data_IF_015601449791
#
_entry.id   IF_015601449791
#
_cell.length_a   1.000
_cell.length_b   1.000
_cell.length_c   1.000
_cell.angle_alpha   90.00
_cell.angle_beta   90.00
_cell.angle_gamma   90.00
#
_symmetry.space_group_name_H-M   'P 1'
#
loop_
_entity.id
_entity.type
_entity.pdbx_description
1 polymer ?
#
# COMPACT_ATOMS: atom_id res chain seq x y z
N UNK A 1 -16.63 2.75 -10.11
CA UNK A 1 -15.34 2.76 -9.38
C UNK A 1 -14.74 2.12 -8.32
N UNK A 2 -15.96 2.37 -7.35
CA UNK A 2 -15.64 1.61 -5.99
C UNK A 2 -15.72 0.11 -6.05
N UNK A 3 -16.30 -0.62 -6.93
CA UNK A 3 -15.97 -2.65 -6.99
C UNK A 3 -14.87 -2.39 -8.11
N UNK A 4 -14.49 -1.96 -8.85
CA UNK A 4 -13.45 -1.51 -9.96
C UNK A 4 -12.03 -1.61 -8.23
N UNK A 5 -11.79 -0.73 -7.74
CA UNK A 5 -10.52 -0.51 -7.06
C UNK A 5 -10.80 -1.66 -5.44
N UNK A 6 -11.84 -2.31 -5.33
CA UNK A 6 -11.87 -3.66 -4.52
C UNK A 6 -11.36 -4.68 -5.19
N UNK A 7 -11.28 -4.67 -6.43
CA UNK A 7 -11.17 -6.41 -6.83
C UNK A 7 -9.21 -6.03 -7.37
N UNK A 8 -9.46 -4.37 -7.78
CA UNK A 8 -7.85 -4.41 -8.34
C UNK A 8 -7.04 -4.31 -7.28
N UNK A 9 -7.29 -3.65 -5.84
CA UNK A 9 -6.29 -3.33 -4.85
C UNK A 9 -6.43 -4.98 -4.70
N UNK A 10 -7.23 -6.04 -3.95
CA UNK A 10 -7.68 -7.74 -4.00
C UNK A 10 -6.52 -8.15 -4.75
N UNK A 11 -6.42 -7.59 -5.87
CA UNK A 11 -5.51 -9.30 -6.92
C UNK A 11 -4.38 -8.59 -6.68
N UNK A 12 -3.70 -7.74 -6.59
CA UNK A 12 -2.51 -6.82 -6.49
C UNK A 12 -2.04 -7.69 -5.08
N UNK A 13 -2.92 -7.34 -3.84
CA UNK A 13 -2.49 -8.40 -2.56
C UNK A 13 -2.26 -9.75 -2.66
N UNK A 14 -3.16 -10.29 -3.69
CA UNK A 14 -3.56 -11.80 -3.46
C UNK A 14 -2.32 -12.04 -4.60
N UNK A 15 -1.71 -11.60 -5.41
CA UNK A 15 -0.41 -11.60 -6.27
C UNK A 15 0.45 -11.84 -6.07
N UNK A 16 0.89 -10.50 -4.74
CA UNK A 16 2.14 -9.88 -4.32
C UNK A 16 1.98 -11.26 -2.45
N UNK A 17 1.43 -11.70 -2.42
CA UNK A 17 0.97 -12.67 -0.92
C UNK A 17 1.07 -13.68 -1.56
N UNK A 18 1.07 -14.31 -2.85
CA UNK A 18 1.17 -15.56 -3.52
C UNK A 18 3.03 -15.34 -4.30
N UNK A 19 3.39 -14.64 -4.08
CA UNK A 19 4.94 -14.23 -5.01
C UNK A 19 5.96 -15.20 -3.72
N UNK A 20 5.25 -13.74 -2.54
CA UNK A 20 6.06 -13.86 -1.14
C UNK A 20 6.06 -15.11 -0.23
N UNK A 21 4.68 -15.27 0.11
CA UNK A 21 5.17 -16.32 0.66
C UNK A 21 5.40 -17.66 0.41
N UNK A 22 4.67 -18.14 -1.07
CA UNK A 22 4.58 -19.36 -2.01
C UNK A 22 5.86 -19.42 -2.69
N UNK A 23 6.16 -18.14 -3.54
CA UNK A 23 7.82 -18.56 -4.03
C UNK A 23 8.80 -18.46 -3.59
N UNK A 24 8.81 -17.23 -2.26
CA UNK A 24 9.75 -16.76 -2.01
C UNK A 24 9.99 -17.55 -0.51
N UNK A 25 8.96 -17.98 0.02
CA UNK A 25 8.65 -18.75 1.20
C UNK A 25 8.76 -17.76 2.51
N UNK A 26 8.32 -16.56 2.33
CA UNK A 26 8.61 -15.71 3.50
C UNK A 26 7.63 -15.91 4.29
N UNK A 27 8.02 -16.24 5.80
CA UNK A 27 7.08 -15.66 6.70
C UNK A 27 6.23 -15.05 7.25
N UNK A 28 4.54 -15.07 7.31
CA UNK A 28 3.86 -13.88 7.31
C UNK A 28 4.44 -12.08 7.61
N UNK A 29 5.46 -12.17 8.88
CA UNK A 29 5.82 -11.49 9.40
C UNK A 29 7.02 -10.43 8.64
N UNK A 30 7.85 -11.42 7.77
CA UNK A 30 8.50 -11.08 6.80
C UNK A 30 8.35 -10.74 5.53
N UNK A 31 6.76 -11.11 5.10
CA UNK A 31 6.21 -10.19 4.23
C UNK A 31 5.73 -9.31 4.42
N UNK A 32 4.71 -9.18 5.63
CA UNK A 32 4.10 -7.70 5.94
C UNK A 32 5.00 -6.48 6.28
N UNK A 33 6.28 -6.88 6.49
CA UNK A 33 7.18 -5.88 6.63
C UNK A 33 7.87 -5.47 5.56
N UNK A 34 7.74 -6.35 4.49
CA UNK A 34 8.85 -5.97 3.34
C UNK A 34 7.55 -5.47 2.01
N UNK A 35 6.60 -6.06 2.36
CA UNK A 35 5.29 -5.61 1.27
C UNK A 35 4.52 -5.03 2.14
N UNK A 36 4.69 -4.04 2.89
CA UNK A 36 3.85 -3.04 3.19
C UNK A 36 2.80 -2.57 2.21
N UNK A 37 2.83 -2.42 0.66
CA UNK A 37 2.22 -1.98 0.20
C UNK A 37 1.36 -2.94 -0.07
N UNK A 38 0.94 -3.93 -0.10
CA UNK A 38 -0.01 -5.23 -0.17
C UNK A 38 -0.92 -4.99 1.12
N UNK A 39 -0.21 -4.78 2.55
CA UNK A 39 -1.13 -4.39 3.61
C UNK A 39 -1.52 -3.09 3.71
N UNK A 40 -1.41 -2.43 3.17
CA UNK A 40 -2.37 -1.03 2.90
C UNK A 40 -3.39 -1.04 1.96
N UNK A 41 -3.23 -2.20 1.12
CA UNK A 41 -4.25 -2.59 0.16
C UNK A 41 -5.30 -3.15 0.60
N UNK A 42 -5.12 -4.10 1.15
CA UNK A 42 -5.60 -5.22 2.20
C UNK A 42 -6.59 -4.15 3.04
N UNK A 43 -5.73 -3.47 4.02
CA UNK A 43 -6.40 -1.86 4.96
C UNK A 43 -7.38 -1.56 4.14
N UNK A 44 -7.21 -1.19 2.47
CA UNK A 44 -7.91 0.02 2.13
C UNK A 44 -9.40 -0.99 1.45
N UNK A 45 -9.09 -1.87 0.93
CA UNK A 45 -9.97 -3.18 0.50
C UNK A 45 -11.20 -3.14 1.55
N UNK A 46 -10.67 -3.42 3.01
CA UNK A 46 -11.61 -3.94 4.11
C UNK A 46 -12.46 -2.85 4.39
N UNK A 47 -11.66 -1.06 4.15
CA UNK A 47 -12.34 0.20 4.37
C UNK A 47 -13.79 0.27 3.53
N UNK A 48 -13.53 -0.08 2.18
CA UNK A 48 -14.09 0.00 0.97
C UNK A 48 -15.49 -0.57 1.22
N UNK A 49 -15.09 -2.04 1.38
CA UNK A 49 -16.24 -3.12 1.64
C UNK A 49 -16.92 -2.43 2.52
N UNK A 50 -16.53 -2.31 3.65
CA UNK A 50 -17.29 -1.82 4.68
C UNK A 50 -17.77 -0.17 4.75
N UNK A 51 -17.80 0.52 3.81
CA UNK A 51 -18.46 1.84 3.69
C UNK A 51 -17.39 2.71 5.05
N UNK A 52 -16.23 2.53 5.38
CA UNK A 52 -15.78 3.55 6.44
C UNK A 52 -15.28 4.34 6.07
N UNK A 53 -15.94 5.20 5.73
CA UNK A 53 -15.28 6.74 5.65
C UNK A 53 -13.91 7.14 6.11
N UNK A 54 -13.90 7.08 7.57
CA UNK A 54 -12.49 7.68 8.47
C UNK A 54 -11.46 6.39 8.27
N UNK A 55 -11.85 5.51 8.07
CA UNK A 55 -10.79 4.45 7.81
C UNK A 55 -10.97 4.45 6.04
N UNK A 56 -11.28 4.75 5.07
CA UNK A 56 -10.74 5.09 3.96
C UNK A 56 -9.37 6.46 3.90
N UNK A 57 -10.03 7.04 4.68
CA UNK A 57 -8.92 8.40 4.93
C UNK A 57 -7.93 8.31 6.04
N UNK A 58 -7.67 7.41 6.73
CA UNK A 58 -6.76 6.89 7.51
C UNK A 58 -5.61 6.48 6.12
N UNK A 59 -6.65 5.53 5.37
CA UNK A 59 -5.16 5.36 4.64
C UNK A 59 -4.41 5.90 3.63
N UNK A 60 -4.83 7.04 3.50
CA UNK A 60 -4.53 8.53 2.32
C UNK A 60 -3.16 8.56 2.84
N UNK A 61 -2.26 9.02 3.53
CA UNK A 61 -0.80 9.06 3.88
C UNK A 61 -0.01 7.94 3.26
N UNK A 62 -0.50 6.69 3.78
CA UNK A 62 -0.34 5.31 3.41
C UNK A 62 -0.23 5.12 1.79
N UNK A 63 -1.17 5.49 1.12
CA UNK A 63 -1.72 4.78 0.10
C UNK A 63 -0.51 6.21 -0.92
N UNK A 64 -0.42 7.02 -0.57
CA UNK A 64 0.53 8.38 -1.27
C UNK A 64 1.89 7.89 -1.32
N UNK A 65 2.33 7.92 0.45
CA UNK A 65 3.43 7.65 0.70
C UNK A 65 4.00 6.18 -0.17
N UNK A 66 3.71 5.02 -0.38
CA UNK A 66 3.58 4.01 -0.62
C UNK A 66 3.52 3.99 -2.22
N UNK A 67 2.48 4.18 -2.57
CA UNK A 67 2.01 4.30 -4.56
C UNK A 67 2.32 5.47 -5.29
N UNK A 68 3.06 6.76 -4.39
CA UNK A 68 3.92 7.80 -5.15
C UNK A 68 5.45 7.72 -5.10
N UNK A 69 5.49 6.86 -3.86
CA UNK A 69 7.27 6.56 -3.63
C UNK A 69 7.29 5.74 -4.62
N UNK A 70 6.33 4.78 -4.71
CA UNK A 70 6.98 3.20 -5.56
C UNK A 70 7.15 3.92 -7.47
N UNK A 71 6.34 4.91 -7.48
CA UNK A 71 6.83 5.70 -8.72
C UNK A 71 8.59 6.03 -8.95
N UNK A 72 9.12 6.10 -8.61
CA UNK A 72 10.05 7.09 -8.31
C UNK A 72 11.21 6.07 -8.08
N UNK A 73 11.31 4.74 -6.97
CA UNK A 73 11.94 3.66 -6.61
C UNK A 73 12.08 2.72 -7.52
N UNK A 74 10.80 2.32 -8.27
CA UNK A 74 11.09 1.50 -9.70
C UNK A 74 11.10 1.70 -10.97
N UNK A 75 11.51 1.30 -11.45
CA UNK A 75 11.19 1.60 -13.01
C UNK A 75 10.48 0.85 -13.80
N UNK A 76 9.99 1.43 -14.82
CA UNK A 76 8.88 0.84 -15.72
C UNK A 76 9.45 -0.40 -16.53
N UNK A 77 10.45 -1.16 -15.97
CA UNK A 77 11.12 -2.43 -16.82
C UNK A 77 9.72 -3.58 -16.88
N UNK A 78 9.69 -4.81 -17.48
CA UNK A 78 9.10 -5.81 -17.50
C UNK A 78 9.28 -6.49 -16.40
N UNK A 79 10.39 -6.70 -15.65
CA UNK A 79 10.57 -7.27 -14.04
C UNK A 79 9.79 -6.20 -13.02
N UNK A 80 9.51 -5.06 -12.80
CA UNK A 80 9.20 -4.02 -11.72
C UNK A 80 7.65 -3.84 -12.44
N UNK A 81 7.34 -4.12 -13.68
CA UNK A 81 5.95 -3.80 -14.21
C UNK A 81 4.51 -4.46 -13.17
N UNK A 82 4.19 -5.11 -12.67
CA UNK A 82 3.89 -5.77 -11.44
C UNK A 82 3.60 -4.75 -10.08
N UNK A 83 4.92 -4.03 -9.63
CA UNK A 83 5.08 -3.44 -8.61
C UNK A 83 4.14 -1.80 -9.21
N UNK A 84 4.76 -1.74 -10.56
CA UNK A 84 4.30 0.03 -11.25
C UNK A 84 2.83 -0.31 -11.33
N UNK A 85 1.92 -1.36 -11.38
CA UNK A 85 0.14 -1.47 -11.39
C UNK A 85 0.25 -1.57 -9.93
N UNK A 86 0.41 -2.09 -9.10
CA UNK A 86 -0.02 -2.06 -7.59
C UNK A 86 -0.03 -0.81 -7.39
N UNK A 87 1.19 0.29 -8.10
CA UNK A 87 1.01 1.64 -7.20
C UNK A 87 0.20 2.80 -7.70
N UNK A 88 0.44 2.15 -9.57
CA UNK A 88 -0.70 2.87 -9.39
C UNK A 88 -2.26 2.58 -9.50
N UNK A 89 -2.63 1.31 -8.77
CA UNK A 89 -3.77 1.58 -8.17
C UNK A 89 -4.03 2.02 -7.34
N UNK A 90 -2.93 2.15 -5.96
CA UNK A 90 -2.94 2.83 -4.88
C UNK A 90 -2.86 4.27 -4.74
N UNK A 91 -2.77 4.85 -5.56
CA UNK A 91 -2.85 6.56 -6.38
C UNK A 91 -4.24 6.47 -6.92
N UNK A 92 -4.52 6.04 -8.31
CA UNK A 92 -6.14 5.78 -7.99
C UNK A 92 -7.19 5.52 -7.18
N UNK A 93 -7.00 4.60 -6.11
CA UNK A 93 -7.57 4.58 -4.84
C UNK A 93 -7.63 5.96 -4.17
N UNK A 94 -6.43 6.35 -3.73
CA UNK A 94 -6.42 7.49 -3.16
C UNK A 94 -6.72 8.71 -4.00
N UNK A 95 -7.17 8.94 -4.86
CA UNK A 95 -7.80 10.56 -5.79
C UNK A 95 -9.46 9.72 -5.46
N UNK A 96 -9.60 8.61 -5.68
CA UNK A 96 -11.09 8.14 -5.50
C UNK A 96 -11.74 8.70 -4.51
N UNK A 97 -11.35 8.14 -3.31
CA UNK A 97 -11.37 8.48 -1.96
C UNK A 97 -11.45 9.93 -1.46
N UNK A 98 -10.61 10.75 -2.04
CA UNK A 98 -10.33 11.92 -1.89
C UNK A 98 -12.02 12.92 -2.54
N UNK A 99 -11.89 12.34 -3.85
CA UNK A 99 -13.34 12.85 -4.74
C UNK A 99 -14.35 12.26 -4.04
N UNK A 100 -14.20 11.16 -3.35
CA UNK A 100 -15.63 11.07 -2.71
C UNK A 100 -16.17 11.97 -1.43
N UNK A 101 -15.11 11.95 -1.07
CA UNK A 101 -15.19 12.91 -0.01
C UNK A 101 -15.36 14.40 -0.11
N UNK A 102 -15.05 15.10 -1.28
CA UNK A 102 -14.85 16.08 -1.65
C UNK A 102 -16.26 16.10 -2.32
N UNK A 103 -16.70 15.34 -2.93
CA UNK A 103 -18.62 15.22 -3.51
C UNK A 103 -19.31 15.50 -2.74
N UNK A 104 -19.04 14.62 -1.54
CA UNK A 104 -20.49 14.60 -0.54
C UNK A 104 -19.97 15.94 0.47
N UNK A 105 -19.16 16.70 0.01
CA UNK A 105 -19.19 17.63 1.53
C UNK A 105 -18.73 17.56 2.76
N UNK A 106 -17.95 16.06 2.86
CA UNK A 106 -17.39 15.24 3.65
C UNK A 106 -16.15 15.63 4.25
N UNK A 107 -15.49 17.08 4.19
CA UNK A 107 -14.04 17.39 4.20
C UNK A 107 -13.37 17.32 5.79
N UNK A 108 -15.09 17.75 6.65
CA UNK A 108 -14.01 17.32 8.07
C UNK A 108 -13.72 15.66 8.27
N UNK A 109 -14.12 14.65 7.88
CA UNK A 109 -13.90 13.17 7.86
C UNK A 109 -12.60 13.35 7.57
N UNK A 110 -12.52 13.83 5.92
CA UNK A 110 -11.04 14.25 5.28
C UNK A 110 -10.16 14.30 5.86
N UNK A 111 -9.90 15.28 6.75
CA UNK A 111 -9.04 16.17 7.29
C UNK A 111 -8.46 15.09 8.80
N UNK A 112 -10.03 15.04 9.47
CA UNK A 112 -9.34 13.99 10.40
C UNK A 112 -8.94 12.56 9.98
N UNK A 113 -9.36 12.33 8.91
CA UNK A 113 -8.95 11.19 8.80
C UNK A 113 -7.14 11.04 8.31
N UNK A 114 -7.03 11.76 7.78
CA UNK A 114 -5.46 12.11 7.16
C UNK A 114 -4.99 12.39 7.95
N UNK A 115 -5.28 13.19 9.10
CA UNK A 115 -4.65 14.04 10.25
C UNK A 115 -4.24 12.60 11.43
N UNK A 116 -5.45 11.65 11.66
CA UNK A 116 -5.09 10.16 12.16
C UNK A 116 -4.47 9.34 11.23
N UNK A 117 -4.24 9.33 10.17
CA UNK A 117 -3.06 8.11 9.05
C UNK A 117 -1.55 8.80 9.94
N UNK A 118 -1.67 10.30 9.77
CA UNK A 118 -0.44 11.11 9.54
C UNK A 118 0.12 10.25 10.98
N UNK A 119 -0.74 10.87 11.98
CA UNK A 119 -0.06 9.86 13.39
C UNK A 119 -0.18 8.88 13.29
N UNK A 120 -0.43 7.71 12.39
CA UNK A 120 -0.30 5.87 12.86
C UNK A 120 1.03 6.14 11.39
N UNK A 121 0.93 6.17 10.84
CA UNK A 121 2.14 6.37 9.99
C UNK A 121 3.65 6.41 10.50
N UNK A 122 4.24 7.64 11.47
CA UNK A 122 5.04 8.13 11.83
C UNK A 122 5.73 6.46 12.39
N UNK A 123 4.93 5.96 13.49
CA UNK A 123 5.11 5.18 14.38
C UNK A 123 5.65 3.77 13.35
N UNK A 124 4.92 3.48 12.69
CA UNK A 124 4.60 2.43 11.55
C UNK A 124 5.97 2.42 10.72
N UNK A 125 6.12 3.40 10.08
CA UNK A 125 7.34 3.60 9.40
C UNK A 125 8.57 3.15 10.38
N UNK A 126 8.70 4.13 11.57
CA UNK A 126 9.65 3.78 12.77
C UNK A 126 10.37 2.30 12.66
N UNK A 127 8.86 1.28 12.89
CA UNK A 127 8.86 0.11 13.17
C UNK A 127 9.46 -0.92 11.98
N UNK A 128 8.76 -0.09 10.72
CA UNK A 128 9.17 -1.04 9.62
C UNK A 128 10.70 -0.95 9.22
N UNK A 129 11.18 0.32 9.41
CA UNK A 129 12.87 0.70 9.63
C UNK A 129 13.69 0.04 9.93
N UNK A 130 13.07 -0.63 11.38
CA UNK A 130 13.44 -1.05 12.51
C UNK A 130 14.02 -2.73 12.25
N UNK A 131 12.58 -3.33 11.89
CA UNK A 131 12.71 -4.53 11.19
C UNK A 131 13.84 -4.78 9.93
N UNK A 132 13.68 -4.00 8.65
CA UNK A 132 14.28 -4.08 8.11
C UNK A 132 15.50 -3.85 8.09
N UNK A 133 16.38 -3.43 9.00
CA UNK A 133 17.59 -3.09 9.19
C UNK A 133 17.80 -4.34 10.11
N UNK A 134 17.28 -5.03 11.05
CA UNK A 134 17.59 -6.11 12.28
C UNK A 134 17.74 -7.64 10.81
N UNK A 135 16.70 -7.38 10.44
CA UNK A 135 16.91 -8.36 9.02
C UNK A 135 17.53 -8.26 7.70
N UNK A 136 18.44 -8.28 7.73
CA UNK A 136 19.29 -7.57 6.42
C UNK A 136 19.65 -8.96 5.39
N UNK A 137 19.21 -10.37 5.62
CA UNK A 137 19.29 -11.10 4.71
C UNK A 137 17.38 -11.12 3.75
N UNK A 138 16.75 -10.20 4.36
CA UNK A 138 14.81 -10.30 3.48
C UNK A 138 15.29 -9.20 2.35
N UNK A 139 16.34 -7.79 2.74
CA UNK A 139 16.33 -7.19 2.05
C UNK A 139 17.60 -7.50 0.41
N UNK A 140 18.35 -8.77 0.47
CA UNK A 140 19.01 -9.02 -0.80
C UNK A 140 17.95 -9.45 -1.65
N UNK A 141 16.59 -10.05 -1.36
CA UNK A 141 16.04 -10.18 -2.62
C UNK A 141 15.68 -8.84 -3.18
N UNK A 142 15.13 -7.99 -2.72
CA UNK A 142 15.22 -6.56 -3.60
C UNK A 142 15.99 -6.33 -4.38
N UNK A 143 17.17 -6.49 -3.93
CA UNK A 143 18.53 -6.12 -5.00
C UNK A 143 18.36 -7.24 -6.34
N UNK A 144 17.61 -8.23 -6.17
CA UNK A 144 17.71 -9.15 -7.65
C UNK A 144 16.51 -8.52 -8.66
N UNK A 145 15.32 -7.40 -8.33
CA UNK A 145 14.74 -7.25 -8.68
C UNK A 145 15.29 -5.66 -9.27
N UNK A 146 16.00 -5.44 -8.75
CA UNK A 146 17.14 -3.33 -9.11
C UNK A 146 18.07 -3.80 -10.04
N UNK A 147 18.72 -5.57 -10.10
CA UNK A 147 19.52 -5.73 -11.25
C UNK A 147 19.25 -5.45 -12.72
N UNK A 148 19.91 -4.28 -12.49
CA UNK A 148 19.63 -4.19 -14.63
C UNK A 148 19.63 -5.26 -15.13
#
# INVERSE_FOLDING_TARGET
MKFFLIFANGICVGLAGFIFLYFLKYNFISWVMTDIPSLIQMFVVFALIFGKKILMNISIPFLLFYGAGGFFLFDWSSRTMPAQISHSIMILTTLYIIYLMITRWEIGKLVIGIMLGIILFVPFRVCEIYYLKAHPEVKSHFEFFRSK
#
